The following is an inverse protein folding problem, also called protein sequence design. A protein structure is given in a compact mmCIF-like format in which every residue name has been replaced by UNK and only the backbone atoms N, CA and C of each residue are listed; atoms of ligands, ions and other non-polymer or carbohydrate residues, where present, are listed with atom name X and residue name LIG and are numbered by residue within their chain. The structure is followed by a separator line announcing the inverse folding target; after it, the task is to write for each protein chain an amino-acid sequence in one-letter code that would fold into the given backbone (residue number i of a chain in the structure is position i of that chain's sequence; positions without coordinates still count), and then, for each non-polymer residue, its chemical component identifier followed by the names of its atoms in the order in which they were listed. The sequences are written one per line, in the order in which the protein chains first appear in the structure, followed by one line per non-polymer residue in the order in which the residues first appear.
data_IF_740130431954
#
_entry.id   IF_740130431954
#
_cell.length_a   1.000
_cell.length_b   1.000
_cell.length_c   1.000
_cell.angle_alpha   90.00
_cell.angle_beta   90.00
_cell.angle_gamma   90.00
#
_symmetry.space_group_name_H-M   'P 1'
#
loop_
_entity.id
_entity.type
_entity.pdbx_description
1 polymer ?
#
# COMPACT_ATOMS: atom_id res chain seq x y z
N UNK A 1 -8.08 -30.78 -13.03
CA UNK A 1 -9.03 -30.47 -12.09
C UNK A 1 -9.43 -28.52 -12.98
N UNK A 2 -10.59 -28.12 -12.89
CA UNK A 2 -10.71 -26.57 -13.72
C UNK A 2 -10.50 -26.23 -11.82
N UNK A 3 -9.62 -24.78 -12.68
CA UNK A 3 -9.67 -23.81 -11.23
C UNK A 3 -10.70 -23.35 -10.67
N UNK A 4 -11.58 -23.61 -9.40
CA UNK A 4 -12.15 -22.92 -8.76
C UNK A 4 -11.25 -21.81 -8.00
N UNK A 5 -12.16 -20.54 -8.89
CA UNK A 5 -11.33 -19.43 -7.93
C UNK A 5 -11.59 -18.11 -9.08
N UNK A 6 -11.60 -17.45 -8.62
CA UNK A 6 -11.61 -15.96 -9.37
C UNK A 6 -10.30 -15.98 -10.70
N UNK A 7 -10.47 -15.28 -11.44
CA UNK A 7 -9.28 -14.78 -12.66
C UNK A 7 -8.14 -14.46 -11.43
N UNK A 8 -7.98 -13.71 -10.88
CA UNK A 8 -6.89 -13.03 -10.15
C UNK A 8 -6.66 -14.07 -9.00
N UNK A 9 -7.44 -15.04 -8.10
CA UNK A 9 -7.17 -16.10 -7.36
C UNK A 9 -6.15 -17.03 -7.96
N UNK A 10 -6.35 -17.98 -9.52
CA UNK A 10 -6.34 -18.12 -9.99
C UNK A 10 -4.53 -18.16 -10.58
N UNK A 11 -4.60 -16.62 -10.80
CA UNK A 11 -3.21 -16.18 -11.20
C UNK A 11 -2.32 -15.89 -10.40
N UNK A 12 -2.87 -15.58 -8.63
CA UNK A 12 -1.88 -15.38 -7.68
C UNK A 12 -1.59 -16.88 -7.23
N UNK A 13 -2.19 -17.64 -7.14
CA UNK A 13 -2.23 -19.28 -6.82
C UNK A 13 -0.77 -19.68 -7.68
N UNK A 14 -0.93 -19.44 -9.03
CA UNK A 14 0.48 -19.60 -9.80
C UNK A 14 1.35 -19.17 -9.74
N UNK A 15 1.29 -17.58 -9.22
CA UNK A 15 2.76 -16.73 -9.20
C UNK A 15 3.07 -17.29 -7.56
N UNK A 16 3.02 -17.17 -6.79
CA UNK A 16 2.67 -17.99 -5.40
C UNK A 16 3.78 -19.13 -5.38
N UNK A 17 3.18 -20.06 -6.29
CA UNK A 17 3.55 -21.57 -6.30
C UNK A 17 5.05 -21.41 -7.70
N UNK A 18 5.48 -20.34 -8.01
CA UNK A 18 6.11 -20.05 -9.08
C UNK A 18 7.69 -19.39 -7.95
N UNK A 19 7.41 -18.70 -7.24
CA UNK A 19 7.75 -18.22 -5.56
C UNK A 19 8.43 -19.87 -4.86
N UNK A 20 7.56 -19.79 -4.51
CA UNK A 20 8.05 -21.10 -3.89
C UNK A 20 8.95 -22.09 -4.47
N UNK A 21 8.36 -22.25 -5.81
CA UNK A 21 9.83 -23.68 -6.46
C UNK A 21 11.22 -22.61 -6.73
N UNK A 22 11.30 -21.17 -6.25
CA UNK A 22 12.40 -20.37 -6.52
C UNK A 22 13.14 -20.58 -5.34
N UNK A 23 12.46 -20.45 -4.40
CA UNK A 23 13.11 -20.55 -2.72
C UNK A 23 13.26 -22.04 -2.51
N UNK A 24 12.82 -22.69 -3.29
CA UNK A 24 13.43 -24.20 -3.18
C UNK A 24 14.37 -24.48 -3.82
N UNK A 25 14.71 -24.26 -4.51
CA UNK A 25 15.86 -24.23 -5.72
C UNK A 25 16.90 -23.42 -5.40
N UNK A 26 17.13 -22.35 -4.41
CA UNK A 26 17.57 -21.78 -3.54
C UNK A 26 18.53 -22.34 -2.04
N UNK A 27 17.28 -23.36 -1.73
CA UNK A 27 17.57 -23.82 -0.46
C UNK A 27 16.73 -23.24 0.96
N UNK A 28 16.43 -21.93 0.88
CA UNK A 28 15.41 -21.65 1.53
C UNK A 28 13.81 -22.49 1.67
N UNK A 29 14.06 -23.38 2.02
CA UNK A 29 12.80 -24.05 2.59
C UNK A 29 11.73 -23.55 3.48
N UNK A 30 11.76 -22.68 4.27
CA UNK A 30 10.92 -21.63 5.16
C UNK A 30 10.25 -21.03 4.58
N UNK A 31 10.93 -19.98 3.36
CA UNK A 31 10.21 -19.01 2.51
C UNK A 31 9.43 -19.76 1.57
N UNK A 32 9.95 -21.34 0.99
CA UNK A 32 9.37 -22.31 0.17
C UNK A 32 7.88 -22.51 0.45
N UNK A 33 8.21 -23.07 1.89
CA UNK A 33 6.61 -23.25 2.48
C UNK A 33 5.69 -22.13 3.25
N UNK A 34 5.89 -21.22 3.12
CA UNK A 34 5.60 -19.63 3.15
C UNK A 34 4.79 -19.67 1.74
N UNK A 35 5.48 -19.53 0.54
CA UNK A 35 4.74 -19.41 -0.51
C UNK A 35 4.04 -20.67 -0.68
N UNK A 36 4.33 -21.90 -0.68
CA UNK A 36 3.43 -22.96 -1.30
C UNK A 36 1.79 -22.76 -0.55
N UNK A 37 1.87 -22.33 0.95
CA UNK A 37 0.51 -22.25 1.60
C UNK A 37 -0.26 -20.67 1.11
N UNK A 38 0.56 -19.76 0.83
CA UNK A 38 -0.19 -18.62 0.22
C UNK A 38 -0.69 -19.28 -1.31
N UNK A 39 -0.08 -19.97 -2.04
CA UNK A 39 -0.47 -20.60 -3.13
C UNK A 39 -1.80 -21.30 -3.06
N UNK A 40 -1.78 -22.07 -1.74
CA UNK A 40 -2.45 -23.10 -1.94
C UNK A 40 -4.13 -21.69 -1.43
N UNK A 41 -3.61 -21.49 -0.66
CA UNK A 41 -4.99 -20.16 -0.16
C UNK A 41 -5.79 -19.75 -1.23
N UNK A 42 -4.75 -19.09 -2.69
CA UNK A 42 -5.28 -18.17 -3.29
C UNK A 42 -6.17 -19.64 -4.65
N UNK A 43 -5.44 -20.25 -4.40
CA UNK A 43 -5.81 -21.83 -5.13
C UNK A 43 -7.47 -22.03 -4.47
N UNK A 44 -7.50 -21.96 -3.86
CA UNK A 44 -9.06 -22.63 -2.97
C UNK A 44 -9.64 -21.50 -3.11
N UNK A 45 -9.68 -20.03 -3.63
CA UNK A 45 -10.25 -18.95 -3.75
C UNK A 45 -10.31 -18.16 -2.61
N UNK A 46 -9.58 -18.02 -1.50
CA UNK A 46 -9.08 -17.48 -0.23
C UNK A 46 -7.83 -17.06 -0.87
N UNK A 47 -7.60 -15.53 -1.86
CA UNK A 47 -6.49 -15.14 -1.82
C UNK A 47 -5.89 -14.17 -0.80
N UNK A 48 -4.96 -14.26 -0.26
CA UNK A 48 -4.59 -13.77 1.46
C UNK A 48 -4.38 -12.21 0.61
N UNK A 49 -4.23 -11.56 1.58
CA UNK A 49 -4.07 -9.58 0.96
C UNK A 49 -2.70 -9.97 0.95
N UNK A 50 -2.15 -8.88 0.23
CA UNK A 50 -0.78 -8.43 0.12
C UNK A 50 -0.08 -8.20 2.29
N UNK A 51 1.38 -9.10 1.75
CA UNK A 51 1.92 -9.25 3.14
C UNK A 51 1.93 -7.78 4.06
N UNK A 52 2.06 -7.42 5.13
CA UNK A 52 2.54 -5.91 5.55
C UNK A 52 4.23 -6.39 5.92
N UNK A 53 4.46 -4.83 6.10
CA UNK A 53 6.19 -4.78 6.76
C UNK A 53 6.28 -5.29 7.53
N UNK A 54 5.39 -5.48 8.42
CA UNK A 54 5.70 -5.59 9.80
C UNK A 54 5.91 -7.38 10.09
N UNK A 55 5.28 -8.33 8.53
CA UNK A 55 5.70 -9.60 8.59
C UNK A 55 6.83 -9.84 8.26
N UNK A 56 7.60 -9.38 7.95
CA UNK A 56 9.38 -9.15 7.45
C UNK A 56 10.31 -8.52 8.74
N UNK A 57 11.41 -9.05 8.73
CA UNK A 57 12.62 -8.04 9.79
C UNK A 57 13.28 -7.93 8.64
N UNK A 58 12.70 -6.41 8.41
CA UNK A 58 12.97 -5.73 7.13
C UNK A 58 14.33 -4.99 7.68
N UNK A 59 15.15 -4.06 6.43
CA UNK A 59 15.78 -3.43 6.90
C UNK A 59 15.16 -1.58 7.38
N UNK A 60 15.58 -0.64 8.17
CA UNK A 60 14.49 0.15 8.58
C UNK A 60 14.17 1.27 7.66
N UNK A 61 15.62 1.71 6.82
CA UNK A 61 15.37 2.49 6.27
C UNK A 61 14.49 1.91 4.02
N UNK A 62 14.20 1.01 4.53
CA UNK A 62 13.52 0.01 3.98
C UNK A 62 11.97 0.18 3.93
N UNK A 63 11.25 0.14 4.85
CA UNK A 63 10.31 -0.21 5.29
C UNK A 63 9.23 0.72 4.96
N UNK A 64 9.47 2.27 4.81
CA UNK A 64 8.78 3.28 3.80
C UNK A 64 8.52 3.01 2.61
N UNK A 65 9.42 2.57 1.78
CA UNK A 65 9.57 2.12 0.53
C UNK A 65 8.71 1.27 0.43
N UNK A 66 8.79 0.14 0.94
CA UNK A 66 7.74 -0.88 0.56
C UNK A 66 6.68 -1.23 1.26
N UNK A 67 6.19 -0.53 2.02
CA UNK A 67 5.04 0.48 2.89
C UNK A 67 4.01 0.96 2.09
N UNK A 68 4.57 1.78 1.60
CA UNK A 68 3.99 2.79 0.37
C UNK A 68 3.87 1.86 -0.72
N UNK A 69 4.60 0.58 -1.34
CA UNK A 69 4.38 0.03 -2.47
C UNK A 69 3.02 -0.69 -1.98
N UNK A 70 3.14 -1.41 -1.23
CA UNK A 70 2.10 -2.05 -0.73
C UNK A 70 0.71 -0.96 -0.66
N UNK A 71 1.01 -0.14 0.07
CA UNK A 71 -0.33 0.32 0.34
C UNK A 71 -1.10 1.09 -1.52
N UNK A 72 -0.10 1.30 -2.32
CA UNK A 72 -0.55 1.66 -3.96
C UNK A 72 -1.19 0.12 -4.31
N UNK A 73 -0.59 -0.82 -3.72
CA UNK A 73 -1.05 -2.07 -4.62
C UNK A 73 -2.63 -2.64 -3.93
N UNK A 74 -2.60 -2.43 -2.95
CA UNK A 74 -3.49 -2.76 -2.08
C UNK A 74 -4.74 -1.42 -2.82
N UNK A 75 -4.44 -0.14 -2.99
CA UNK A 75 -5.13 0.85 -3.25
C UNK A 75 -5.77 0.09 -4.95
N UNK A 76 -4.76 -0.12 -5.31
CA UNK A 76 -5.21 -0.88 -6.52
C UNK A 76 -5.94 -2.13 -6.79
N UNK A 77 -5.57 -2.80 -6.63
CA UNK A 77 -6.65 -4.29 -5.76
C UNK A 77 -8.03 -3.75 -5.59
N UNK A 78 -8.43 -3.46 -4.42
CA UNK A 78 -9.73 -2.89 -4.07
C UNK A 78 -10.82 -1.60 -5.04
N UNK A 79 -9.34 -1.20 -5.62
CA UNK A 79 -10.51 -0.09 -7.05
C UNK A 79 -10.78 -1.10 -8.10
N UNK A 80 -10.54 -1.76 -8.05
CA UNK A 80 -11.11 -3.28 -9.65
C UNK A 80 -10.09 -3.81 -10.00
N UNK A 81 -8.80 -3.70 -9.33
CA UNK A 81 -7.34 -4.52 -10.37
C UNK A 81 -8.20 -5.62 -10.82
N UNK A 82 -8.29 -6.54 -9.24
CA UNK A 82 -8.84 -7.95 -9.37
C UNK A 82 -9.40 -8.24 -10.47
N UNK A 83 -10.79 -7.53 -10.68
CA UNK A 83 -11.70 -8.06 -11.70
C UNK A 83 -11.15 -7.41 -13.30
N UNK A 84 -10.56 -6.42 -13.50
CA UNK A 84 -10.52 -5.66 -14.45
C UNK A 84 -8.97 -5.97 -15.29
N UNK A 85 -7.50 -6.34 -14.33
CA UNK A 85 -6.60 -6.86 -14.93
C UNK A 85 -6.02 -7.93 -14.07
N UNK A 86 -6.81 -8.75 -13.90
CA UNK A 86 -6.71 -10.24 -13.06
C UNK A 86 -4.98 -10.56 -13.12
N UNK A 87 -4.26 -10.77 -14.00
CA UNK A 87 -2.86 -11.28 -13.93
C UNK A 87 -2.20 -10.08 -13.88
N UNK A 88 -1.92 -9.12 -14.12
CA UNK A 88 -0.81 -7.93 -13.39
C UNK A 88 -1.31 -7.61 -12.11
N UNK A 89 -2.52 -7.63 -11.64
CA UNK A 89 -2.73 -7.04 -10.18
C UNK A 89 -2.61 -8.52 -9.29
N UNK A 90 -2.25 -10.07 -10.02
CA UNK A 90 -2.00 -10.97 -9.03
C UNK A 90 0.13 -10.87 -9.32
N UNK A 91 0.28 -10.72 -10.47
CA UNK A 91 1.29 -10.47 -10.59
C UNK A 91 2.30 -9.19 -9.92
N UNK A 92 1.14 -7.92 -9.84
CA UNK A 92 1.99 -7.18 -9.14
C UNK A 92 1.95 -7.64 -6.99
N UNK A 93 0.72 -8.47 -7.06
CA UNK A 93 1.27 -8.94 -5.12
C UNK A 93 2.42 -9.75 -5.02
N UNK A 94 2.21 -10.86 -6.23
CA UNK A 94 3.59 -11.84 -5.73
C UNK A 94 4.82 -10.41 -6.08
N UNK A 95 5.34 -10.23 -6.81
CA UNK A 95 6.39 -9.44 -6.90
C UNK A 95 6.70 -8.38 -5.89
N UNK A 96 5.61 -8.05 -5.53
CA UNK A 96 5.68 -6.90 -3.96
C UNK A 96 5.95 -8.22 -2.94
N UNK A 97 5.80 -9.25 -2.66
CA UNK A 97 5.98 -10.03 -1.61
C UNK A 97 7.44 -11.15 -1.72
N UNK A 98 8.13 -11.19 -2.86
CA UNK A 98 9.30 -11.32 -3.73
C UNK A 98 10.35 -10.30 -2.71
N UNK A 99 10.05 -9.25 -3.46
CA UNK A 99 10.48 -8.07 -3.48
C UNK A 99 11.07 -7.70 -1.45
N UNK A 100 9.86 -8.22 -0.92
CA UNK A 100 9.90 -7.65 0.66
C UNK A 100 10.64 -9.08 1.53
N UNK A 101 10.85 -10.33 0.94
CA UNK A 101 11.03 -11.63 0.87
C UNK A 101 12.96 -11.56 1.03
N UNK A 102 13.62 -10.88 -0.53
CA UNK A 102 14.65 -10.62 -0.90
C UNK A 102 14.92 -9.65 0.10
N UNK A 103 14.70 -8.57 0.67
CA UNK A 103 15.02 -7.54 1.40
C UNK A 103 15.07 -7.53 2.44
N UNK A 104 14.19 -8.44 3.13
CA UNK A 104 14.47 -9.41 4.56
C UNK A 104 15.91 -9.99 4.44
N UNK A 105 16.40 -11.10 3.49
CA UNK A 105 17.07 -11.50 3.88
C UNK A 105 18.39 -10.57 2.97
N UNK A 106 18.88 -9.61 2.63
CA UNK A 106 19.42 -8.55 2.30
C UNK A 106 20.86 -9.11 1.73
N UNK A 107 21.11 -10.15 1.16
CA UNK A 107 22.63 -11.04 1.07
C UNK A 107 22.95 -9.61 -0.41
N UNK A 108 24.32 -9.71 0.68
CA UNK A 108 24.88 -8.72 -0.54
C UNK A 108 25.44 -8.82 -1.73
N UNK A 109 25.20 -10.51 -2.54
CA UNK A 109 25.43 -11.34 -3.81
C UNK A 109 23.92 -11.44 -4.54
N UNK A 110 23.36 -11.22 -3.79
CA UNK A 110 21.78 -11.21 -4.56
C UNK A 110 21.08 -9.93 -4.72
N UNK A 111 21.62 -8.98 -4.44
CA UNK A 111 21.28 -7.32 -4.97
C UNK A 111 20.35 -7.71 -6.38
N UNK A 112 20.48 -8.47 -7.42
CA UNK A 112 19.97 -8.51 -8.75
C UNK A 112 18.47 -9.10 -8.52
N UNK A 113 18.66 -9.61 -7.18
CA UNK A 113 17.33 -10.64 -6.68
C UNK A 113 16.10 -9.61 -6.27
N UNK A 114 16.29 -8.52 -5.46
CA UNK A 114 15.94 -7.82 -5.34
C UNK A 114 15.36 -7.07 -6.30
N UNK A 115 16.87 -6.47 -6.73
CA UNK A 115 15.97 -5.87 -8.21
C UNK A 115 15.07 -6.19 -8.98
N UNK A 116 14.90 -7.40 -9.44
CA UNK A 116 14.43 -8.03 -10.34
C UNK A 116 12.96 -8.13 -9.51
N UNK A 117 12.76 -8.56 -8.34
CA UNK A 117 11.19 -8.72 -7.62
C UNK A 117 10.51 -7.19 -7.45
N UNK A 118 11.49 -5.66 -6.92
CA UNK A 118 10.61 -5.00 -7.33
C UNK A 118 10.64 -4.22 -8.70
N UNK A 119 11.61 -4.44 -9.44
CA UNK A 119 11.26 -3.57 -11.16
C UNK A 119 10.02 -5.41 -11.98
N UNK A 120 9.86 -6.35 -11.20
CA UNK A 120 8.77 -7.23 -11.96
C UNK A 120 7.49 -6.14 -11.24
N UNK A 121 7.59 -5.73 -9.66
CA UNK A 121 6.78 -4.97 -8.84
C UNK A 121 6.22 -3.31 -9.67
N UNK A 122 7.34 -2.99 -10.00
CA UNK A 122 7.00 -1.58 -10.81
C UNK A 122 6.21 -1.42 -12.05
N UNK A 123 6.63 -2.31 -12.93
CA UNK A 123 6.52 -3.12 -13.72
C UNK A 123 4.35 -3.44 -14.30
N UNK A 124 4.09 -4.25 -12.95
CA UNK A 124 2.61 -5.15 -12.97
C UNK A 124 2.13 -3.78 -12.56
N UNK A 125 2.73 -2.91 -11.37
CA UNK A 125 1.48 -1.68 -11.20
C UNK A 125 1.45 -0.75 -12.03
N UNK A 126 2.40 -0.22 -13.39
CA UNK A 126 2.44 0.78 -14.45
C UNK A 126 1.54 0.34 -15.49
N UNK A 127 1.31 -1.45 -15.31
CA UNK A 127 0.13 -1.77 -16.06
C UNK A 127 -1.34 -1.56 -15.40
N UNK A 128 -1.14 -1.69 -14.65
CA UNK A 128 -2.27 -2.19 -13.80
C UNK A 128 -3.10 -0.48 -13.47
N UNK A 129 -2.34 0.79 -13.51
CA UNK A 129 -2.47 1.84 -13.25
C UNK A 129 -2.98 2.54 -14.92
N UNK A 130 -2.42 1.80 -15.54
CA UNK A 130 -2.44 2.18 -17.36
C UNK A 130 -4.15 1.81 -17.87
N UNK A 131 -4.84 0.58 -16.99
CA UNK A 131 -5.30 -0.22 -17.13
C UNK A 131 -6.81 0.52 -16.68
N UNK A 132 -6.25 1.15 -15.31
CA UNK A 132 -7.43 1.71 -14.17
C UNK A 132 -7.65 3.10 -14.32
N UNK A 133 -6.86 3.69 -15.38
CA UNK A 133 -6.71 5.59 -15.70
C UNK A 133 -8.20 5.86 -15.87
N UNK A 134 -9.11 5.41 -16.05
CA UNK A 134 -10.69 5.35 -16.76
C UNK A 134 -11.42 6.09 -15.63
N UNK A 135 -10.95 6.80 -14.61
CA UNK A 135 -11.66 7.76 -13.58
C UNK A 135 -10.83 8.82 -13.60
N UNK A 136 -10.64 10.28 -13.65
CA UNK A 136 -10.15 11.58 -12.90
C UNK A 136 -10.26 10.92 -11.50
N UNK A 137 -9.07 11.23 -10.67
CA UNK A 137 -9.15 11.80 -9.45
C UNK A 137 -9.94 13.29 -9.48
N UNK A 138 -10.99 12.81 -8.77
CA UNK A 138 -11.83 14.28 -8.40
C UNK A 138 -10.69 15.42 -8.35
N UNK A 139 -10.51 16.42 -8.98
CA UNK A 139 -9.47 18.09 -9.09
C UNK A 139 -9.89 17.91 -7.63
N UNK A 140 -8.60 17.79 -6.83
CA UNK A 140 -8.48 18.33 -5.48
C UNK A 140 -8.53 17.28 -3.77
N UNK A 141 -8.52 15.92 -4.55
CA UNK A 141 -8.89 14.69 -3.55
C UNK A 141 -7.36 14.09 -3.86
N UNK A 142 -6.52 14.16 -2.38
CA UNK A 142 -5.51 13.02 -2.39
C UNK A 142 -5.46 11.90 -1.47
N UNK A 143 -4.91 10.58 -1.39
CA UNK A 143 -4.57 9.92 -0.37
C UNK A 143 -3.21 9.70 -0.01
N UNK A 144 -3.47 9.86 1.47
CA UNK A 144 -1.72 9.54 1.99
C UNK A 144 -1.75 8.77 3.07
N UNK A 145 -1.15 7.24 2.65
CA UNK A 145 -1.64 6.35 3.70
C UNK A 145 -0.07 5.92 4.36
N UNK A 146 -0.55 5.19 5.61
CA UNK A 146 0.20 5.05 6.79
C UNK A 146 0.42 3.61 7.32
N UNK A 147 1.81 3.13 7.58
CA UNK A 147 1.88 1.66 8.27
C UNK A 147 1.33 1.60 9.40
N UNK A 148 1.37 0.47 9.89
CA UNK A 148 0.24 -0.06 10.83
C UNK A 148 1.04 0.73 12.15
N UNK A 149 0.25 1.23 13.33
CA UNK A 149 1.14 1.93 14.14
C UNK A 149 1.74 2.94 13.80
N UNK A 150 2.15 3.51 12.67
CA UNK A 150 2.50 4.48 12.56
C UNK A 150 1.99 6.18 12.04
N UNK A 151 2.93 7.36 11.87
CA UNK A 151 2.35 8.44 11.43
C UNK A 151 3.55 9.33 10.63
N UNK A 152 4.64 8.15 9.96
CA UNK A 152 6.06 8.97 9.34
C UNK A 152 5.30 9.00 8.14
N UNK A 153 5.43 10.20 7.52
CA UNK A 153 5.22 10.43 6.11
C UNK A 153 6.33 9.54 5.24
N UNK A 154 5.89 8.52 3.98
CA UNK A 154 7.67 7.76 3.16
C UNK A 154 7.63 9.02 2.28
N UNK A 155 8.38 8.14 1.42
CA UNK A 155 9.07 8.94 0.40
C UNK A 155 7.85 9.26 -0.66
N UNK A 156 6.78 8.39 -0.81
CA UNK A 156 6.07 7.94 -2.01
C UNK A 156 4.86 8.95 -1.46
N UNK A 157 4.57 9.14 -0.54
CA UNK A 157 4.00 10.16 0.36
C UNK A 157 4.33 11.59 0.00
N UNK A 158 5.55 11.55 0.05
CA UNK A 158 6.09 12.99 -0.37
C UNK A 158 6.11 12.66 -1.56
N UNK A 159 6.42 12.25 -2.23
CA UNK A 159 5.85 12.73 -3.64
C UNK A 159 4.09 13.00 -4.27
N UNK A 160 2.86 12.07 -3.43
CA UNK A 160 1.73 12.41 -3.72
C UNK A 160 1.76 14.10 -2.92
N UNK A 161 2.82 14.53 -1.86
CA UNK A 161 2.41 15.92 -0.98
C UNK A 161 2.75 16.27 -2.11
N UNK A 162 3.83 16.24 -3.09
CA UNK A 162 4.49 17.22 -3.94
C UNK A 162 3.53 17.36 -4.84
N UNK A 163 2.60 16.32 -5.29
CA UNK A 163 1.23 16.99 -6.33
C UNK A 163 0.61 17.63 -5.70
N UNK A 164 0.10 17.61 -4.47
CA UNK A 164 -0.67 18.25 -3.77
C UNK A 164 -0.21 19.96 -3.65
N UNK A 165 0.90 20.12 -3.52
CA UNK A 165 2.08 20.97 -3.63
C UNK A 165 1.56 21.97 -4.87
N UNK A 166 2.18 21.04 -5.91
CA UNK A 166 2.07 21.99 -7.00
C UNK A 166 0.94 22.17 -7.92
N UNK A 167 -0.44 21.36 -7.31
CA UNK A 167 -1.80 21.65 -7.91
C UNK A 167 -1.90 23.43 -7.24
N UNK A 168 -1.69 22.99 -5.79
CA UNK A 168 -2.52 23.78 -4.77
C UNK A 168 -1.09 25.27 -5.43
N UNK A 169 -0.26 25.55 -6.43
CA UNK A 169 0.15 26.75 -6.27
C UNK A 169 0.32 26.79 -7.51
N UNK A 170 -0.76 26.28 -8.65
CA UNK A 170 -0.83 26.21 -9.79
C UNK A 170 -2.60 27.05 -10.08
N UNK A 171 -3.36 27.03 -8.99
CA UNK A 171 -4.29 27.26 -8.46
C UNK A 171 -4.60 28.40 -7.65
N UNK A 172 -6.05 28.99 -7.68
CA UNK A 172 -6.29 29.37 -6.29
C UNK A 172 -7.02 28.86 -5.39
N UNK A 173 -6.53 28.35 -4.38
CA UNK A 173 -7.01 27.79 -3.61
C UNK A 173 -7.57 28.28 -2.08
N UNK A 174 -8.41 28.43 -1.05
CA UNK A 174 -8.92 29.02 0.12
C UNK A 174 -8.07 27.79 1.22
N UNK A 175 -8.13 26.62 1.30
CA UNK A 175 -7.53 25.76 2.49
C UNK A 175 -7.64 24.69 1.66
N UNK A 176 -6.55 24.05 2.36
CA UNK A 176 -6.36 22.64 2.08
C UNK A 176 -6.40 21.56 3.75
N UNK A 177 -7.45 20.57 3.34
CA UNK A 177 -8.32 19.91 4.70
C UNK A 177 -7.32 18.96 4.82
N UNK A 178 -6.58 17.95 5.83
CA UNK A 178 -5.77 16.93 6.12
C UNK A 178 -6.43 16.51 7.27
N UNK A 179 -7.30 15.09 6.61
CA UNK A 179 -8.02 14.45 8.05
C UNK A 179 -7.65 12.96 7.74
N UNK A 180 -7.23 13.13 9.41
CA UNK A 180 -6.45 11.52 9.52
C UNK A 180 -7.25 10.54 9.65
N UNK A 181 -7.29 9.43 9.71
CA UNK A 181 -7.75 7.51 10.13
C UNK A 181 -6.65 6.57 10.46
N UNK A 182 -7.71 5.79 10.65
CA UNK A 182 -7.30 4.25 11.37
C UNK A 182 -8.16 3.34 10.63
N UNK A 183 -7.31 2.45 10.84
CA UNK A 183 -7.79 0.91 10.78
C UNK A 183 -8.62 0.29 12.14
N UNK A 184 -9.20 -0.51 12.58
CA UNK A 184 -10.18 -0.90 14.15
C UNK A 184 -9.14 -2.05 14.61
N UNK A 185 -7.90 -1.90 14.50
CA UNK A 185 -7.20 -3.48 15.18
C UNK A 185 -6.78 -2.59 16.71
N UNK A 186 -6.89 -1.15 17.00
CA UNK A 186 -6.61 -0.60 18.61
C UNK A 186 -7.77 -0.19 19.19
N UNK A 187 -7.76 0.11 20.42
CA UNK A 187 -8.47 0.98 20.69
C UNK A 187 -8.90 2.27 20.09
N UNK A 188 -10.70 2.57 20.29
CA UNK A 188 -11.06 3.80 19.91
C UNK A 188 -9.97 5.30 20.47
N UNK A 189 -9.92 5.28 21.62
CA UNK A 189 -9.08 6.32 21.98
C UNK A 189 -7.73 7.05 21.44
N UNK A 190 -6.97 5.24 21.25
CA UNK A 190 -6.05 5.13 20.88
C UNK A 190 -5.26 5.93 19.20
N UNK A 191 -6.88 5.34 18.72
CA UNK A 191 -6.69 5.27 17.09
C UNK A 191 -6.67 6.79 17.15
N UNK A 192 -7.85 7.25 17.78
CA UNK A 192 -8.42 8.90 17.70
C UNK A 192 -6.93 9.42 17.77
N UNK A 193 -5.80 9.49 18.60
CA UNK A 193 -4.75 10.29 18.53
C UNK A 193 -3.74 9.74 17.48
N UNK A 194 -3.61 8.42 17.23
CA UNK A 194 -2.99 8.17 16.16
C UNK A 194 -3.14 8.86 14.57
N UNK A 195 -4.67 8.79 14.36
CA UNK A 195 -5.33 9.98 13.24
C UNK A 195 -4.98 11.41 13.22
N UNK A 196 -4.82 11.85 14.49
CA UNK A 196 -4.26 13.22 14.60
C UNK A 196 -2.92 13.32 14.52
N UNK A 197 -1.57 11.94 14.51
CA UNK A 197 -0.87 12.43 14.72
C UNK A 197 0.05 12.49 12.89
N UNK A 198 -0.78 11.75 12.60
CA UNK A 198 -0.65 11.56 10.51
C UNK A 198 -1.49 12.60 10.35
N UNK A 199 -2.56 13.37 10.75
CA UNK A 199 -3.31 14.63 10.07
C UNK A 199 -1.86 15.62 10.22
N UNK A 200 -1.25 15.75 11.08
CA UNK A 200 -0.16 16.53 11.77
C UNK A 200 0.95 17.00 11.05
N UNK A 201 1.18 15.60 10.90
CA UNK A 201 2.73 14.97 9.87
C UNK A 201 2.42 15.50 8.62
N UNK A 202 1.29 15.20 8.01
CA UNK A 202 0.80 15.61 6.51
C UNK A 202 0.40 16.86 6.61
N UNK A 203 0.36 17.79 8.03
CA UNK A 203 0.55 19.50 7.82
C UNK A 203 1.80 19.53 7.77
N UNK A 204 2.59 19.43 8.41
CA UNK A 204 3.95 19.44 8.49
C UNK A 204 4.55 19.46 7.37
N UNK A 205 4.67 18.66 6.51
CA UNK A 205 5.16 18.51 5.56
C UNK A 205 5.14 19.36 4.05
N UNK A 206 3.75 19.42 3.91
CA UNK A 206 2.60 20.57 3.05
C UNK A 206 3.30 21.87 3.72
N UNK A 207 3.54 22.06 4.65
CA UNK A 207 3.94 23.65 5.03
C UNK A 207 5.47 23.59 4.88
N UNK A 208 6.59 22.68 4.93
CA UNK A 208 8.06 22.24 4.52
C UNK A 208 7.99 22.32 3.03
N UNK A 209 7.22 22.33 2.38
CA UNK A 209 6.74 22.77 0.76
C UNK A 209 6.71 23.67 0.62
N UNK A 210 6.28 24.82 1.10
CA UNK A 210 5.74 26.07 1.30
C UNK A 210 4.16 26.12 0.99
N UNK A 211 3.60 25.32 1.48
CA UNK A 211 2.22 25.95 1.88
C UNK A 211 2.13 26.48 2.86
N UNK A 212 1.34 27.57 2.97
CA UNK A 212 1.07 28.28 4.61
C UNK A 212 0.30 27.58 5.37
N UNK A 213 1.60 27.39 6.75
CA UNK A 213 0.25 26.63 7.85
C UNK A 213 -0.90 27.31 8.38
N UNK A 214 -1.60 28.57 8.03
CA UNK A 214 -2.81 28.79 8.07
C UNK A 214 -3.84 28.50 6.92
N UNK A 215 -3.48 28.43 6.00
CA UNK A 215 -4.29 27.39 5.01
C UNK A 215 -4.03 25.77 5.20
N UNK A 216 -3.44 25.45 6.17
CA UNK A 216 -3.87 24.00 6.30
C UNK A 216 -4.53 23.28 7.40
N UNK A 217 -5.53 23.44 7.26
CA UNK A 217 -7.07 22.50 8.57
C UNK A 217 -6.48 20.80 8.41
N UNK A 218 -6.51 20.36 10.04
CA UNK A 218 -6.33 18.96 10.00
C UNK A 218 -7.26 18.71 11.12
N UNK A 219 -7.91 17.66 10.43
CA UNK A 219 -8.99 16.71 11.61
C UNK A 219 -8.44 15.32 11.14
N UNK A 220 -9.17 14.74 12.77
CA UNK A 220 -9.00 12.98 13.17
C UNK A 220 -10.42 12.85 13.53
N UNK A 221 -10.52 11.43 12.58
CA UNK A 221 -11.21 10.69 12.71
C UNK A 221 -11.07 9.24 13.46
N UNK A 222 -10.05 9.06 14.02
CA UNK A 222 -10.07 7.78 14.26
C UNK A 222 -10.46 6.82 13.03
N UNK A 223 -11.09 5.64 14.02
CA UNK A 223 -11.50 4.62 12.96
C UNK A 223 -13.12 4.82 12.64
N UNK A 224 -13.62 5.57 13.19
CA UNK A 224 -15.29 6.55 12.99
C UNK A 224 -15.57 6.44 11.21
N UNK A 225 -14.31 6.30 10.61
CA UNK A 225 -14.91 6.91 9.04
C UNK A 225 -14.13 5.99 8.40
N UNK A 226 -14.54 4.72 7.98
CA UNK A 226 -13.47 3.73 7.33
C UNK A 226 -13.29 4.13 5.65
N UNK A 227 -12.47 3.90 4.96
CA UNK A 227 -12.67 3.59 3.71
C UNK A 227 -13.03 2.62 3.16
N UNK A 228 -12.80 1.24 3.93
CA UNK A 228 -13.25 -0.02 4.14
C UNK A 228 -14.24 -0.67 4.90
N UNK A 229 -15.04 -1.07 5.02
CA UNK A 229 -15.76 -1.05 6.31
C UNK A 229 -15.21 -2.70 6.71
N UNK A 230 -15.01 -2.63 8.23
CA UNK A 230 -14.11 -3.68 8.52
C UNK A 230 -15.04 -3.84 10.26
N UNK A 231 -14.53 -4.78 11.00
CA UNK A 231 -15.22 -5.55 12.14
C UNK A 231 -13.93 -4.68 13.10
N UNK A 232 -14.30 -5.46 14.77
CA UNK A 232 -13.36 -4.89 15.38
C UNK A 232 -12.44 -5.30 15.75
N UNK A 233 -11.37 -4.90 15.81
CA UNK A 233 -9.80 -5.70 16.04
C UNK A 233 -9.48 -5.72 14.38
N UNK A 234 -9.60 -5.75 13.28
CA UNK A 234 -9.28 -6.29 11.97
C UNK A 234 -8.23 -4.39 11.68
N UNK A 235 -7.53 -5.54 11.06
CA UNK A 235 -5.87 -4.79 10.43
C UNK A 235 -6.63 -4.61 8.73
N UNK A 236 -6.81 -2.61 8.87
CA UNK A 236 -7.19 -2.93 7.61
C UNK A 236 -6.28 -1.56 6.77
N UNK A 237 -4.95 -1.85 5.43
CA UNK A 237 -4.29 -0.84 5.27
C UNK A 237 -5.09 0.45 4.97
N UNK A 238 -5.83 0.56 4.38
CA UNK A 238 -7.07 1.16 3.43
C UNK A 238 -7.58 2.15 4.30
N UNK A 239 -7.58 2.07 5.23
CA UNK A 239 -8.06 2.91 6.78
C UNK A 239 -7.06 3.25 6.90
N UNK A 240 -5.71 3.11 7.04
CA UNK A 240 -4.45 3.90 7.54
C UNK A 240 -4.08 5.11 6.84
N UNK A 241 -4.93 5.95 6.74
CA UNK A 241 -4.53 6.97 5.39
C UNK A 241 -4.95 8.41 6.07
N UNK A 242 -4.57 9.44 5.16
CA UNK A 242 -4.92 10.73 5.59
C UNK A 242 -5.47 11.36 3.89
N UNK A 243 -6.67 11.47 4.08
CA UNK A 243 -7.32 12.39 3.37
C UNK A 243 -6.98 13.70 2.84
N UNK A 244 -6.81 14.30 2.16
CA UNK A 244 -6.37 15.70 1.65
C UNK A 244 -7.05 16.41 0.47
N UNK A 245 -7.88 17.41 0.84
CA UNK A 245 -8.77 17.87 0.29
C UNK A 245 -8.41 19.18 -0.66
N UNK A 246 -8.58 19.85 -1.43
CA UNK A 246 -8.08 21.48 -1.71
C UNK A 246 -9.48 22.01 -2.09
N UNK A 247 -9.58 23.12 -1.20
CA UNK A 247 -10.85 23.22 -1.32
C UNK A 247 -10.44 24.55 -1.76
N UNK A 248 -11.21 24.86 -3.37
CA UNK A 248 -11.30 26.22 -3.96
C UNK A 248 -12.18 27.27 -3.53
#
# INVERSE_FOLDING_TARGET
MTPQGSAFATALSADYLALSKAEYGEGDYRDSDTFAVRSMAAGNNNPPAPEETSARNLPSEKVGELSAARNRLVTALDASARTKIPDEAARAQAMYECWMQEQEENWPFQQDHIAACRDGFKDAMAKIEAAMAGVPAAPGSYLVFFDWDKANVTSEAMDILKTVTDTAKSGSYKTIMATGHTDTSGPADYNMGLSERRAKAVRAALAKMGIDQNQIDTAAKGETEPLVKTGDGVREPQNRRVEIAIEQ
#
